data_IF_534544258535
#
_entry.id   IF_534544258535
#
_cell.length_a   1.000
_cell.length_b   1.000
_cell.length_c   1.000
_cell.angle_alpha   90.00
_cell.angle_beta   90.00
_cell.angle_gamma   90.00
#
_symmetry.space_group_name_H-M   'P 1'
#
loop_
_entity.id
_entity.type
_entity.pdbx_description
1 polymer ?
#
# COMPACT_ATOMS: atom_id res chain seq x y z
N UNK A 1 -18.94 -2.80 9.56
CA UNK A 1 -18.72 -4.17 10.76
C UNK A 1 -18.00 -5.01 9.91
N UNK A 2 -17.35 -5.97 11.06
CA UNK A 2 -16.53 -6.58 11.47
C UNK A 2 -17.81 -7.83 11.22
N UNK A 3 -17.84 -9.08 10.25
CA UNK A 3 -18.59 -9.93 10.44
C UNK A 3 -18.18 -11.06 9.15
N UNK A 4 -19.00 -12.41 9.02
CA UNK A 4 -18.96 -13.01 7.73
C UNK A 4 -18.84 -12.37 6.59
N UNK A 5 -18.44 -12.97 5.12
CA UNK A 5 -18.16 -12.38 3.92
C UNK A 5 -17.96 -12.84 2.87
N UNK A 6 -19.01 -13.89 2.47
CA UNK A 6 -18.21 -14.09 0.91
C UNK A 6 -18.54 -13.89 -0.47
N UNK A 7 -17.43 -14.09 -0.93
CA UNK A 7 -17.16 -13.55 -2.39
C UNK A 7 -16.97 -14.64 -3.25
N UNK A 8 -18.06 -14.77 -4.33
CA UNK A 8 -17.91 -15.74 -5.12
C UNK A 8 -17.18 -17.22 -4.91
N UNK A 9 -18.20 -17.76 -3.66
CA UNK A 9 -17.57 -18.72 -2.96
C UNK A 9 -16.48 -18.49 -1.70
N UNK A 10 -15.81 -18.04 -2.08
CA UNK A 10 -14.73 -17.24 -0.92
C UNK A 10 -15.00 -16.72 0.22
N UNK A 11 -14.58 -17.45 1.70
CA UNK A 11 -15.08 -17.16 2.43
C UNK A 11 -13.88 -16.61 3.80
N UNK A 12 -13.26 -15.42 3.69
CA UNK A 12 -12.19 -15.18 4.47
C UNK A 12 -12.50 -14.92 6.05
N UNK A 13 -11.42 -15.38 6.62
CA UNK A 13 -11.54 -15.42 8.15
C UNK A 13 -11.00 -14.57 8.75
N UNK A 14 -10.99 -13.79 9.85
CA UNK A 14 -9.79 -12.95 10.78
C UNK A 14 -9.37 -14.26 11.42
N UNK A 15 -7.99 -13.63 12.07
CA UNK A 15 -7.11 -14.87 12.41
C UNK A 15 -7.59 -14.72 14.25
N UNK A 16 -8.32 -14.29 14.81
CA UNK A 16 -8.90 -14.53 16.23
C UNK A 16 -10.26 -15.41 15.83
N UNK A 17 -10.44 -15.92 14.62
CA UNK A 17 -11.34 -16.77 14.65
C UNK A 17 -12.98 -16.53 14.72
N UNK A 18 -13.07 -15.02 15.89
CA UNK A 18 -14.31 -14.38 16.15
C UNK A 18 -14.48 -12.71 15.32
N UNK A 19 -15.55 -12.30 15.50
CA UNK A 19 -16.00 -11.20 14.88
C UNK A 19 -16.20 -9.88 15.87
N UNK A 20 -15.56 -8.71 16.04
CA UNK A 20 -15.58 -7.79 16.79
C UNK A 20 -17.64 -7.20 16.49
N UNK A 21 -17.89 -7.32 15.14
CA UNK A 21 -18.68 -6.32 15.27
C UNK A 21 -18.94 -4.79 14.99
N UNK A 22 -19.58 -4.03 15.50
CA UNK A 22 -19.25 -2.61 15.09
C UNK A 22 -17.89 -2.24 15.21
N UNK A 23 -17.55 -1.71 14.50
CA UNK A 23 -15.87 -1.26 14.69
C UNK A 23 -15.97 0.29 13.39
N UNK A 24 -15.08 1.20 14.03
CA UNK A 24 -14.47 2.09 13.20
C UNK A 24 -13.75 1.44 12.21
N UNK A 25 -13.28 2.29 10.98
CA UNK A 25 -12.04 1.72 10.27
C UNK A 25 -10.77 2.15 10.64
N UNK A 26 -10.36 2.69 11.85
CA UNK A 26 -9.37 3.13 12.45
C UNK A 26 -9.44 1.98 13.61
N UNK A 27 -10.26 1.04 13.91
CA UNK A 27 -10.00 0.39 15.01
C UNK A 27 -10.02 -1.22 14.16
N UNK A 28 -10.42 -0.72 12.98
CA UNK A 28 -10.12 -2.57 12.12
C UNK A 28 -8.97 -2.32 11.53
N UNK A 29 -8.26 -1.36 10.84
CA UNK A 29 -6.87 -1.13 10.48
C UNK A 29 -6.28 -1.57 11.47
N UNK A 30 -5.99 -0.82 12.69
CA UNK A 30 -5.01 -0.98 14.28
C UNK A 30 -5.27 -2.51 14.73
N UNK A 31 -6.24 -3.57 14.19
CA UNK A 31 -6.39 -4.83 14.46
C UNK A 31 -6.33 -5.88 13.71
N UNK A 32 -6.05 -5.53 12.30
CA UNK A 32 -5.61 -6.04 10.77
C UNK A 32 -7.32 -6.69 10.71
N UNK A 33 -8.03 -6.50 10.64
CA UNK A 33 -9.54 -7.35 10.65
C UNK A 33 -9.84 -7.72 9.18
N UNK A 34 -9.58 -9.03 8.77
CA UNK A 34 -8.70 -9.40 7.74
C UNK A 34 -10.65 -8.96 6.89
N UNK A 35 -12.09 -9.57 7.50
CA UNK A 35 -13.25 -9.45 6.81
C UNK A 35 -13.83 -8.24 6.73
N UNK A 36 -12.72 -6.84 7.33
CA UNK A 36 -13.27 -5.46 6.95
C UNK A 36 -12.57 -5.10 5.95
N UNK A 37 -10.86 -5.20 5.92
CA UNK A 37 -10.21 -5.05 4.78
C UNK A 37 -10.95 -5.28 3.47
N UNK A 38 -11.11 -6.99 3.23
CA UNK A 38 -12.06 -7.23 2.06
C UNK A 38 -13.11 -6.35 1.99
N UNK A 39 -14.11 -6.69 2.88
CA UNK A 39 -15.22 -5.28 2.39
C UNK A 39 -15.09 -4.10 1.82
N UNK A 40 -14.15 -3.51 2.34
CA UNK A 40 -13.31 -2.05 1.56
C UNK A 40 -13.13 -2.23 0.32
N UNK A 41 -12.14 -3.16 0.34
CA UNK A 41 -11.65 -3.54 -1.06
C UNK A 41 -12.52 -3.36 -1.77
N UNK A 42 -13.47 -4.87 -1.77
CA UNK A 42 -15.05 -4.60 -2.49
C UNK A 42 -15.86 -3.65 -2.49
N UNK A 43 -15.98 -2.82 -1.72
CA UNK A 43 -16.40 -1.34 -1.95
C UNK A 43 -15.52 -0.58 -3.30
N UNK A 44 -14.68 -0.44 -2.58
CA UNK A 44 -13.53 0.65 -3.96
C UNK A 44 -13.36 -0.32 -5.18
N UNK A 45 -13.58 -1.16 -5.01
CA UNK A 45 -13.07 -2.21 -6.62
C UNK A 45 -11.47 -2.92 -6.30
N UNK A 46 -11.04 -4.11 -5.83
CA UNK A 46 -9.76 -5.12 -6.31
C UNK A 46 -9.00 -3.97 -7.35
N UNK A 47 -9.50 -3.54 -8.70
CA UNK A 47 -8.32 -2.83 -9.23
C UNK A 47 -7.95 -1.73 -8.72
N UNK A 48 -9.03 -0.94 -8.13
CA UNK A 48 -8.40 0.30 -7.59
C UNK A 48 -7.33 0.16 -6.13
N UNK A 49 -7.38 -0.59 -5.73
CA UNK A 49 -6.53 -1.44 -4.78
C UNK A 49 -5.51 -1.71 -5.68
N UNK A 50 -5.40 -2.33 -6.61
CA UNK A 50 -4.25 -2.40 -7.34
C UNK A 50 -3.31 -1.33 -8.28
N UNK A 51 -4.36 -0.36 -8.54
CA UNK A 51 -4.01 0.93 -9.04
C UNK A 51 -2.64 1.49 -8.01
N UNK A 52 -3.55 1.68 -6.79
CA UNK A 52 -3.15 2.47 -5.59
C UNK A 52 -1.69 2.03 -4.99
N UNK A 53 -1.47 0.51 -5.01
CA UNK A 53 -0.31 -0.37 -5.18
C UNK A 53 0.89 0.29 -5.78
N UNK A 54 0.06 0.55 -7.13
CA UNK A 54 0.97 1.13 -8.47
C UNK A 54 1.60 2.12 -7.98
N UNK A 55 0.61 3.24 -7.92
CA UNK A 55 0.96 4.66 -7.29
C UNK A 55 2.34 4.83 -6.49
N UNK A 56 1.64 3.82 -5.26
CA UNK A 56 3.11 3.88 -4.17
C UNK A 56 4.01 3.05 -4.20
N UNK A 57 4.39 2.51 -5.35
CA UNK A 57 5.89 2.16 -6.00
C UNK A 57 5.97 0.60 -6.28
N UNK A 58 4.80 -0.31 -5.65
CA UNK A 58 4.49 -1.48 -6.29
C UNK A 58 4.65 -1.92 -7.72
N UNK A 59 6.08 -2.52 -7.95
CA UNK A 59 5.85 -2.15 -9.70
C UNK A 59 5.51 -3.90 -9.86
N UNK A 60 6.08 -4.63 -9.14
CA UNK A 60 4.95 -6.09 -8.67
C UNK A 60 3.60 -6.53 -9.69
N UNK A 61 3.27 -7.75 -10.60
CA UNK A 61 1.95 -7.94 -11.13
C UNK A 61 1.19 -7.89 -9.71
N UNK A 62 -0.10 -7.37 -9.77
CA UNK A 62 -1.12 -6.88 -8.52
C UNK A 62 -2.23 -7.82 -9.44
N UNK A 63 -2.77 -8.94 -8.68
CA UNK A 63 -4.20 -9.55 -9.45
C UNK A 63 -5.34 -8.60 -8.78
N UNK A 64 -6.38 -8.50 -9.50
CA UNK A 64 -7.26 -7.66 -9.11
C UNK A 64 -8.31 -8.35 -8.67
N UNK A 65 -7.51 -9.43 -7.65
CA UNK A 65 -9.26 -10.28 -7.42
C UNK A 65 -9.26 -10.29 -5.69
N UNK A 66 -10.49 -10.94 -4.81
CA UNK A 66 -10.72 -10.24 -3.60
C UNK A 66 -9.52 -10.47 -2.54
N UNK A 67 -9.01 -11.57 -2.85
CA UNK A 67 -7.76 -11.78 -2.01
C UNK A 67 -6.66 -10.99 -1.84
N UNK A 68 -6.89 -10.01 -2.85
CA UNK A 68 -5.66 -8.57 -2.76
C UNK A 68 -5.87 -7.88 -1.41
N UNK A 69 -6.58 -7.78 -0.99
CA UNK A 69 -6.98 -7.06 0.20
C UNK A 69 -6.62 -7.89 1.44
N UNK A 70 -5.73 -8.66 1.18
CA UNK A 70 -4.76 -9.80 2.13
C UNK A 70 -3.64 -10.01 1.76
N UNK A 71 -2.81 -9.43 0.83
CA UNK A 71 -1.88 -9.66 0.37
C UNK A 71 -1.25 -10.62 -0.55
N UNK A 72 -2.51 -11.64 -1.24
CA UNK A 72 -2.35 -12.45 -1.95
C UNK A 72 -1.41 -12.44 -2.66
N UNK A 73 -0.57 -11.34 -3.60
CA UNK A 73 -0.35 -10.82 -4.47
C UNK A 73 1.50 -10.59 -4.08
N UNK A 74 2.56 -10.95 -4.12
CA UNK A 74 3.99 -11.29 -3.49
C UNK A 74 4.75 -10.12 -4.59
N UNK A 75 5.85 -9.51 -3.46
CA UNK A 75 6.36 -8.24 -3.78
C UNK A 75 7.73 -8.44 -3.76
N UNK A 76 8.78 -7.75 -4.14
CA UNK A 76 9.66 -7.95 -3.64
C UNK A 76 10.25 -6.35 -2.31
N UNK A 77 11.18 -6.85 -0.93
CA UNK A 77 11.31 -6.06 -0.48
C UNK A 77 11.81 -4.65 -0.24
N UNK A 78 11.96 -4.16 -1.97
CA UNK A 78 12.44 -3.14 -1.94
C UNK A 78 11.50 -2.63 -2.66
N UNK A 79 10.48 -3.05 -3.05
CA UNK A 79 9.11 -2.52 -3.13
C UNK A 79 8.12 -2.07 -2.04
N UNK A 80 8.15 -2.92 -1.24
CA UNK A 80 7.50 -2.72 -0.14
C UNK A 80 8.12 -1.87 0.88
N UNK A 81 9.10 -1.57 0.93
CA UNK A 81 9.54 -0.49 1.57
C UNK A 81 9.68 0.99 0.85
N UNK A 82 9.41 0.93 -0.32
CA UNK A 82 9.63 2.32 -1.39
C UNK A 82 7.94 2.62 -1.07
N UNK A 83 6.68 1.84 -0.69
CA UNK A 83 5.59 1.63 -0.88
C UNK A 83 4.93 2.55 0.40
N UNK A 84 5.61 1.80 1.96
CA UNK A 84 5.69 2.82 3.00
C UNK A 84 6.88 3.80 3.01
N UNK A 85 7.37 3.95 2.33
CA UNK A 85 8.38 5.40 2.13
C UNK A 85 7.60 6.40 1.28
N UNK A 86 6.44 5.85 0.34
CA UNK A 86 5.79 6.64 -0.03
C UNK A 86 4.55 6.96 1.20
N UNK A 87 3.95 6.37 1.72
CA UNK A 87 2.97 7.17 2.56
C UNK A 87 3.69 7.81 3.60
N UNK A 88 5.01 7.80 3.84
CA UNK A 88 5.42 8.61 4.94
C UNK A 88 6.31 9.78 4.22
N UNK A 89 5.88 10.35 2.96
CA UNK A 89 6.69 11.19 2.07
C UNK A 89 5.17 11.83 1.43
N UNK A 90 3.76 12.08 2.39
CA UNK A 90 2.89 12.27 2.05
C UNK A 90 2.39 11.81 0.53
N UNK A 91 2.34 10.71 0.22
CA UNK A 91 2.00 9.99 -0.85
C UNK A 91 2.54 9.98 -2.04
N UNK A 92 3.92 10.74 -2.12
CA UNK A 92 4.54 10.94 -3.50
C UNK A 92 5.37 9.61 -3.69
N UNK A 93 5.63 9.01 -5.02
CA UNK A 93 6.38 7.97 -4.92
C UNK A 93 7.53 8.18 -5.09
N UNK A 94 8.51 6.78 -3.68
CA UNK A 94 9.29 6.90 -3.70
C UNK A 94 10.14 5.61 -4.40
N UNK A 95 11.38 6.55 -5.40
CA UNK A 95 11.73 5.58 -6.53
C UNK A 95 13.16 5.37 -5.27
N UNK A 96 13.16 3.98 -4.92
CA UNK A 96 14.87 3.20 -4.37
C UNK A 96 16.47 3.18 -5.03
N UNK A 97 17.36 3.92 -4.89
CA UNK A 97 18.59 3.52 -5.42
C UNK A 97 19.72 3.42 -4.56
N UNK A 98 20.84 3.25 -4.81
CA UNK A 98 21.82 2.68 -3.94
C UNK A 98 22.77 3.27 -4.58
N UNK A 99 23.10 4.44 -5.78
CA UNK A 99 23.92 4.80 -6.00
C UNK A 99 23.55 6.49 -6.50
N UNK A 100 23.92 7.49 -5.90
CA UNK A 100 24.18 9.04 -6.35
C UNK A 100 24.16 9.42 -7.29
N UNK A 101 26.00 8.90 -7.44
CA UNK A 101 26.32 9.42 -8.87
C UNK A 101 27.76 8.82 -8.97
N UNK A 102 27.89 8.56 -10.31
CA UNK A 102 29.07 7.83 -10.91
C UNK A 102 30.01 9.25 -11.20
N UNK A 103 31.18 9.31 -11.09
CA UNK A 103 32.23 10.22 -11.67
C UNK A 103 33.46 9.32 -12.32
N UNK A 104 33.85 10.17 -13.22
CA UNK A 104 35.26 9.43 -13.78
C UNK A 104 36.53 10.11 -13.11
N UNK A 105 37.58 9.12 -13.93
CA UNK A 105 38.72 9.51 -12.82
C UNK A 105 39.33 10.95 -13.19
N UNK A 106 38.59 12.02 -13.44
CA UNK A 106 38.29 13.32 -13.79
C UNK A 106 37.77 14.03 -12.86
N UNK A 107 37.29 13.58 -12.10
CA UNK A 107 35.92 14.28 -11.37
C UNK A 107 35.03 14.35 -11.98
N UNK A 108 34.79 13.89 -13.04
CA UNK A 108 33.40 14.51 -13.99
C UNK A 108 32.43 13.32 -13.33
N UNK A 109 31.28 14.55 -13.35
CA UNK A 109 29.88 13.88 -13.00
C UNK A 109 29.53 12.74 -14.46
N UNK A 110 29.04 11.43 -14.41
CA UNK A 110 28.82 10.45 -15.86
C UNK A 110 27.53 10.35 -16.07
N UNK A 111 26.99 9.92 -14.54
CA UNK A 111 25.62 9.63 -14.70
C UNK A 111 25.21 10.24 -12.58
N UNK A 112 23.86 10.63 -12.63
CA UNK A 112 23.42 11.85 -11.02
C UNK A 112 22.34 11.04 -10.89
N UNK A 113 21.43 11.14 -9.93
CA UNK A 113 20.34 10.74 -10.20
C UNK A 113 19.69 12.64 -9.64
N UNK A 114 18.61 12.77 -10.65
CA UNK A 114 17.63 14.15 -10.15
C UNK A 114 16.21 13.52 -9.88
N UNK A 115 16.26 14.05 -8.73
CA UNK A 115 14.52 13.83 -8.16
C UNK A 115 14.01 15.20 -8.47
N UNK A 116 12.77 14.97 -9.48
CA UNK A 116 11.67 16.00 -9.27
C UNK A 116 10.56 15.95 -7.88
N UNK A 117 10.18 16.94 -7.54
CA UNK A 117 9.38 16.21 -6.25
C UNK A 117 7.83 15.85 -6.87
N UNK A 118 7.31 15.12 -6.58
CA UNK A 118 5.81 14.65 -7.20
C UNK A 118 4.88 15.30 -6.37
N UNK A 119 3.46 14.91 -7.02
CA UNK A 119 2.48 16.23 -6.25
C UNK A 119 2.11 14.85 -4.52
N UNK A 120 2.03 15.48 -3.39
CA UNK A 120 1.85 14.72 -2.85
C UNK A 120 0.09 14.74 -2.36
N UNK A 121 -0.52 13.98 -1.81
CA UNK A 121 -1.47 13.27 -1.01
C UNK A 121 -2.62 14.96 -0.88
N UNK A 122 -3.76 14.79 -0.73
CA UNK A 122 -4.78 15.96 -0.25
C UNK A 122 -4.30 15.28 1.67
N UNK A 123 -4.11 16.83 2.70
CA UNK A 123 -4.11 16.77 3.45
C UNK A 123 -5.18 15.53 4.87
N UNK A 124 -6.24 15.52 3.83
CA UNK A 124 -7.43 14.50 4.66
C UNK A 124 -6.68 13.26 4.80
N UNK A 125 -6.20 12.73 3.56
CA UNK A 125 -5.57 11.28 3.49
C UNK A 125 -4.53 11.65 4.65
N UNK A 126 -3.52 12.14 4.73
CA UNK A 126 -2.18 12.26 5.78
C UNK A 126 -2.81 12.04 7.15
N UNK A 127 -3.97 13.10 7.21
CA UNK A 127 -4.33 12.58 8.60
C UNK A 127 -5.34 11.78 9.15
N UNK A 128 -5.32 11.22 8.20
CA UNK A 128 -5.92 9.19 8.92
C UNK A 128 -4.86 8.49 8.89
N UNK A 129 -3.33 8.84 8.01
CA UNK A 129 -2.76 7.64 8.62
C UNK A 129 -1.42 8.15 9.53
N UNK A 130 -1.29 9.52 9.77
CA UNK A 130 0.09 9.63 10.56
C UNK A 130 -0.79 10.12 12.11
N UNK A 131 -1.78 10.73 12.53
CA UNK A 131 -2.14 11.21 14.04
C UNK A 131 -2.97 10.29 14.31
N UNK A 132 -2.67 9.83 15.78
CA UNK A 132 -2.89 9.65 16.99
C UNK A 132 -4.23 10.09 17.73
#
# INVERSE_FOLDING_TARGET
MDGPVTIDGWTPQNFSQGYAGPVSLRQAFSRSLNTVAVRVSQQTGPAAVAALAKRLGIESPMMPVPSIALGASGTSLLELTAGYAALASGGEKVRPYAIIEIQNRQGRCCIGISQKPAHGWPAPIMWLLWYR
#
